data_IF_876289075219
#
_entry.id   IF_876289075219
#
_cell.length_a   1.000
_cell.length_b   1.000
_cell.length_c   1.000
_cell.angle_alpha   90.00
_cell.angle_beta   90.00
_cell.angle_gamma   90.00
#
_symmetry.space_group_name_H-M   'P 1'
#
loop_
_entity.id
_entity.type
_entity.pdbx_description
1 polymer ?
#
# COMPACT_ATOMS: atom_id res chain seq x y z
N UNK A 1 17.10 21.53 20.78
CA UNK A 1 17.17 20.20 20.46
C UNK A 1 15.96 19.02 20.26
N UNK A 2 14.74 19.25 21.35
CA UNK A 2 13.70 18.86 20.25
C UNK A 2 12.91 18.93 19.20
N UNK A 3 12.93 20.00 18.34
CA UNK A 3 12.05 20.27 17.41
C UNK A 3 12.52 19.19 15.88
N UNK A 4 13.50 19.59 16.21
CA UNK A 4 14.12 18.40 15.33
C UNK A 4 13.54 16.69 14.80
N UNK A 5 13.55 16.14 15.74
CA UNK A 5 12.80 14.76 16.25
C UNK A 5 11.19 14.57 16.26
N UNK A 6 10.43 15.85 16.29
CA UNK A 6 9.28 15.80 15.90
C UNK A 6 8.86 15.86 14.49
N UNK A 7 10.26 16.61 13.37
CA UNK A 7 9.66 17.04 12.18
C UNK A 7 9.05 15.50 11.44
N UNK A 8 10.45 14.69 11.43
CA UNK A 8 10.23 13.49 10.98
C UNK A 8 9.03 12.36 10.88
N UNK A 9 8.33 12.51 12.25
CA UNK A 9 7.01 11.57 12.37
C UNK A 9 5.87 12.66 11.63
N UNK A 10 5.74 14.03 12.07
CA UNK A 10 4.75 14.86 10.95
C UNK A 10 4.57 14.82 9.68
N UNK A 11 6.20 14.42 9.30
CA UNK A 11 6.29 13.81 7.33
C UNK A 11 5.48 12.89 7.28
N UNK A 12 5.65 11.75 8.10
CA UNK A 12 4.63 10.98 7.86
C UNK A 12 3.19 10.60 6.98
N UNK A 13 3.24 9.80 5.87
CA UNK A 13 1.88 10.17 5.04
C UNK A 13 1.70 8.32 4.36
N UNK A 14 0.28 8.10 4.50
CA UNK A 14 0.22 6.76 3.94
C UNK A 14 -1.17 6.67 4.81
N UNK A 15 -1.47 4.90 4.27
CA UNK A 15 -2.81 4.91 4.73
C UNK A 15 -3.19 4.69 6.09
N UNK A 16 -3.83 5.11 6.70
CA UNK A 16 -4.01 5.18 8.71
C UNK A 16 -3.37 5.67 9.14
N UNK A 17 -2.54 6.71 8.55
CA UNK A 17 -1.40 8.03 9.18
C UNK A 17 -2.62 8.98 9.24
N UNK A 18 -2.40 9.69 10.47
CA UNK A 18 -3.25 10.68 10.64
C UNK A 18 -2.18 11.87 11.87
N UNK A 19 -2.49 12.90 11.51
CA UNK A 19 -1.89 14.00 12.16
C UNK A 19 -2.94 15.07 12.91
N UNK A 20 -2.66 14.11 14.38
CA UNK A 20 -3.26 14.38 15.51
C UNK A 20 -2.50 15.88 16.01
N UNK A 21 -3.65 17.29 16.24
CA UNK A 21 -3.19 18.58 16.88
C UNK A 21 -2.20 18.30 18.39
N UNK A 22 -3.18 17.72 19.06
CA UNK A 22 -2.46 17.42 20.60
C UNK A 22 -1.63 15.88 20.93
N UNK A 23 -1.88 14.87 19.87
CA UNK A 23 -1.37 13.55 19.88
C UNK A 23 -0.15 13.51 19.07
N UNK A 24 -0.06 14.25 18.32
CA UNK A 24 1.12 13.63 16.92
C UNK A 24 0.53 13.31 16.18
N UNK A 25 1.67 12.16 15.83
CA UNK A 25 1.36 11.13 14.42
C UNK A 25 0.75 9.97 15.06
N UNK A 26 -0.63 9.53 14.82
CA UNK A 26 -1.10 8.24 14.98
C UNK A 26 -1.30 7.30 13.63
N UNK A 27 -0.99 6.31 13.60
CA UNK A 27 -1.15 4.97 12.66
C UNK A 27 -2.49 4.39 12.95
N UNK A 28 -3.72 4.35 12.53
CA UNK A 28 -4.83 3.47 12.85
C UNK A 28 -4.89 2.18 12.37
N UNK A 29 -5.19 1.20 13.19
CA UNK A 29 -5.05 -0.16 12.72
C UNK A 29 -7.04 -0.22 12.33
N UNK A 30 -7.02 -0.70 11.39
CA UNK A 30 -8.60 -0.56 10.95
C UNK A 30 -9.28 -2.36 11.64
N UNK A 31 -8.21 -2.88 11.52
CA UNK A 31 -8.43 -4.71 12.43
C UNK A 31 -9.18 -4.43 13.89
N UNK A 32 -8.13 -3.15 14.56
CA UNK A 32 -8.72 -3.07 16.20
C UNK A 32 -9.35 -2.24 17.05
N UNK A 33 -9.82 -0.91 15.46
CA UNK A 33 -10.12 0.45 15.64
C UNK A 33 -9.22 1.24 16.69
N UNK A 34 -7.45 0.58 16.95
CA UNK A 34 -6.81 1.58 17.97
C UNK A 34 -5.72 2.23 17.12
N UNK A 35 -6.19 3.49 17.36
CA UNK A 35 -4.61 4.77 17.53
C UNK A 35 -3.56 4.43 17.89
N UNK A 36 -2.08 3.71 16.98
CA UNK A 36 -1.18 3.64 17.87
C UNK A 36 -0.35 5.01 17.61
N UNK A 37 0.08 5.57 18.87
CA UNK A 37 1.23 7.10 18.51
C UNK A 37 2.80 5.92 17.72
N UNK A 38 3.29 7.15 16.52
CA UNK A 38 3.96 6.86 16.26
C UNK A 38 5.15 8.16 16.62
N UNK A 39 6.37 7.64 17.42
CA UNK A 39 7.62 8.71 17.50
C UNK A 39 8.34 8.59 16.13
N UNK A 40 9.62 9.37 16.31
CA UNK A 40 10.52 9.87 15.37
C UNK A 40 11.48 8.23 14.80
N UNK A 41 11.69 7.19 16.33
CA UNK A 41 12.37 6.39 16.25
C UNK A 41 11.75 5.31 15.75
N UNK A 42 10.26 5.34 15.45
CA UNK A 42 9.73 3.90 15.16
C UNK A 42 9.18 4.51 13.74
N UNK A 43 9.25 5.92 13.03
CA UNK A 43 9.59 5.73 11.59
C UNK A 43 10.35 4.60 10.71
N UNK A 44 11.35 3.87 10.99
CA UNK A 44 11.65 2.93 10.21
C UNK A 44 11.01 1.83 9.87
N UNK A 45 10.94 1.21 11.69
CA UNK A 45 9.62 0.21 11.64
C UNK A 45 8.45 0.23 10.75
N UNK A 46 7.92 1.21 10.84
CA UNK A 46 6.94 1.56 9.82
C UNK A 46 7.38 1.60 8.58
N UNK A 47 8.06 2.32 8.27
CA UNK A 47 8.73 2.26 6.51
C UNK A 47 8.76 0.63 5.91
N UNK A 48 9.51 -0.28 6.93
CA UNK A 48 9.78 -1.65 7.00
C UNK A 48 8.19 -2.22 6.60
N UNK A 49 7.22 -1.78 6.96
CA UNK A 49 6.08 -2.36 7.17
C UNK A 49 5.09 -2.34 5.73
N UNK A 50 5.64 -1.20 4.92
CA UNK A 50 5.37 -0.93 3.70
C UNK A 50 6.00 -1.66 2.74
N UNK A 51 6.98 -2.22 3.06
CA UNK A 51 8.04 -3.71 1.96
C UNK A 51 7.50 -4.70 2.08
N UNK A 52 6.68 -4.83 3.08
CA UNK A 52 6.06 -6.49 2.78
C UNK A 52 5.51 -6.83 1.31
N UNK A 53 4.55 -6.33 1.21
CA UNK A 53 3.82 -6.35 -0.17
C UNK A 53 4.55 -6.62 -1.06
N UNK A 54 5.61 -5.86 -1.77
CA UNK A 54 6.86 -6.26 -2.62
C UNK A 54 7.49 -7.22 -2.08
N UNK A 55 7.71 -7.36 -0.80
CA UNK A 55 9.17 -8.87 -0.31
C UNK A 55 8.19 -10.16 -0.60
N UNK A 56 6.64 -10.16 -0.37
CA UNK A 56 6.25 -11.05 -1.12
C UNK A 56 6.01 -11.72 -2.26
N UNK A 57 5.56 -10.34 -3.51
CA UNK A 57 5.93 -10.61 -4.68
C UNK A 57 7.30 -11.01 -5.45
N UNK A 58 8.50 -10.48 -4.76
CA UNK A 58 9.82 -11.41 -4.93
C UNK A 58 9.70 -12.56 -4.79
N UNK A 59 9.39 -13.02 -3.33
CA UNK A 59 9.49 -14.18 -3.20
C UNK A 59 8.54 -15.05 -3.65
N UNK A 60 7.66 -14.76 -4.45
CA UNK A 60 6.57 -15.34 -5.42
C UNK A 60 6.95 -15.36 -6.91
N UNK A 61 7.91 -14.51 -6.99
CA UNK A 61 8.47 -14.56 -8.51
C UNK A 61 9.62 -15.36 -8.39
N UNK A 62 10.84 -15.30 -7.27
CA UNK A 62 11.74 -16.46 -6.86
C UNK A 62 10.73 -17.58 -7.22
N UNK A 63 10.52 -18.31 -6.32
CA UNK A 63 9.85 -19.16 -6.38
C UNK A 63 9.17 -19.98 -8.05
N UNK A 64 8.33 -18.99 -8.41
CA UNK A 64 7.77 -19.68 -9.87
C UNK A 64 8.92 -19.30 -10.59
N UNK A 65 9.38 -18.55 -11.08
CA UNK A 65 10.41 -18.65 -12.42
C UNK A 65 11.59 -19.17 -11.90
N UNK A 66 12.72 -18.83 -10.91
CA UNK A 66 13.61 -19.54 -10.49
C UNK A 66 13.84 -20.77 -10.49
N UNK A 67 12.78 -21.35 -9.44
CA UNK A 67 12.38 -22.44 -8.47
C UNK A 67 12.14 -23.41 -9.77
N UNK A 68 11.06 -22.92 -10.78
CA UNK A 68 9.95 -23.32 -11.39
C UNK A 68 9.53 -24.28 -10.56
N UNK A 69 8.97 -24.23 -8.92
CA UNK A 69 7.88 -24.16 -8.36
C UNK A 69 6.15 -24.65 -8.75
N UNK A 70 5.63 -24.78 -9.06
CA UNK A 70 4.15 -25.16 -9.05
C UNK A 70 3.78 -23.87 -8.63
N UNK A 71 2.56 -22.83 -9.80
CA UNK A 71 2.52 -21.75 -10.03
C UNK A 71 1.77 -21.12 -8.37
N UNK A 72 0.69 -22.47 -7.61
CA UNK A 72 -0.46 -22.58 -6.87
C UNK A 72 0.60 -22.53 -5.19
N UNK A 73 1.30 -23.51 -5.64
CA UNK A 73 2.23 -23.87 -4.09
C UNK A 73 3.07 -22.16 -3.75
N UNK A 74 3.67 -21.68 -5.12
CA UNK A 74 4.25 -20.50 -5.07
C UNK A 74 3.51 -19.16 -4.34
N UNK A 75 2.21 -19.09 -4.87
CA UNK A 75 1.63 -18.15 -4.49
C UNK A 75 0.89 -18.13 -3.34
N UNK A 76 1.08 -19.63 -2.55
CA UNK A 76 0.41 -20.48 -1.49
C UNK A 76 1.73 -19.75 -0.13
N UNK A 77 3.21 -19.95 -0.86
CA UNK A 77 4.33 -19.64 0.55
C UNK A 77 4.07 -18.19 0.62
N UNK A 78 3.90 -17.29 -0.66
CA UNK A 78 4.15 -15.79 -0.83
C UNK A 78 2.60 -15.31 0.08
N UNK A 79 1.79 -15.48 0.17
CA UNK A 79 0.89 -15.62 0.87
C UNK A 79 0.82 -15.44 2.32
N UNK A 80 1.71 -16.61 2.66
CA UNK A 80 1.72 -17.23 4.15
C UNK A 80 3.32 -16.33 4.45
N UNK A 81 3.78 -16.11 3.88
CA UNK A 81 4.86 -15.31 3.96
C UNK A 81 4.71 -14.01 4.43
N UNK A 82 3.60 -13.72 3.45
CA UNK A 82 3.31 -12.04 3.87
C UNK A 82 2.01 -11.71 5.11
N UNK A 83 1.90 -13.34 5.47
CA UNK A 83 0.77 -13.02 6.79
C UNK A 83 1.59 -13.26 8.00
N UNK A 84 2.80 -13.93 7.97
CA UNK A 84 3.79 -14.01 8.59
C UNK A 84 4.31 -12.53 9.05
N UNK A 85 4.94 -12.04 8.36
CA UNK A 85 5.36 -11.24 8.47
C UNK A 85 4.76 -9.86 9.04
N UNK A 86 3.52 -9.72 8.76
CA UNK A 86 2.33 -8.78 9.39
C UNK A 86 2.21 -9.23 10.97
N UNK A 87 2.17 -10.18 11.20
CA UNK A 87 1.47 -10.86 12.70
C UNK A 87 2.79 -10.71 13.38
N UNK A 88 4.30 -11.12 12.87
CA UNK A 88 5.25 -10.73 14.00
C UNK A 88 5.84 -9.21 13.76
N UNK A 89 5.14 -8.21 12.80
CA UNK A 89 5.01 -6.82 12.97
C UNK A 89 4.03 -6.09 13.98
N UNK A 90 3.33 -6.76 14.03
CA UNK A 90 1.99 -6.59 14.99
C UNK A 90 2.38 -6.66 16.20
N UNK A 91 3.12 -8.24 16.32
CA UNK A 91 3.14 -8.60 17.83
C UNK A 91 4.59 -7.95 18.55
N UNK A 92 5.59 -7.82 17.56
CA UNK A 92 7.12 -7.01 17.61
C UNK A 92 6.99 -5.64 18.01
N UNK A 93 6.51 -5.25 16.93
CA UNK A 93 6.32 -3.37 17.10
C UNK A 93 5.28 -3.09 17.25
N UNK A 94 3.64 -3.38 16.76
CA UNK A 94 2.69 -1.97 17.19
C UNK A 94 2.33 -2.61 18.50
N UNK A 95 2.75 -3.93 19.21
CA UNK A 95 2.00 -4.17 20.73
C UNK A 95 3.17 -3.13 21.70
N UNK A 96 4.11 -2.73 21.26
CA UNK A 96 5.14 -1.92 22.25
C UNK A 96 4.63 -0.74 22.18
N UNK A 97 4.45 0.15 20.87
CA UNK A 97 3.13 1.35 21.11
C UNK A 97 2.45 1.64 21.56
N UNK A 98 2.42 2.69 22.64
CA UNK A 98 1.52 3.52 23.24
C UNK A 98 0.08 3.69 22.24
N UNK A 99 -1.22 3.03 22.56
CA UNK A 99 -2.59 3.09 22.02
C UNK A 99 -3.35 3.78 22.80
N UNK A 100 -4.74 4.33 21.93
CA UNK A 100 -5.55 4.82 22.01
C UNK A 100 -6.68 3.91 21.56
N UNK A 101 -7.48 3.31 22.92
CA UNK A 101 -8.47 2.72 22.24
C UNK A 101 -9.73 3.70 21.68
N UNK A 102 -10.74 3.10 20.83
CA UNK A 102 -11.77 3.38 19.93
C UNK A 102 -11.40 4.90 19.36
N UNK A 103 -9.75 5.04 18.52
CA UNK A 103 -9.46 6.42 17.85
C UNK A 103 -10.36 6.78 16.79
N UNK A 104 -11.12 7.75 17.38
CA UNK A 104 -11.89 8.46 16.21
C UNK A 104 -11.17 9.31 15.75
N UNK A 105 -11.46 8.64 14.21
CA UNK A 105 -10.05 9.18 13.03
C UNK A 105 -10.49 10.87 13.47
N UNK A 106 -9.79 11.85 13.18
CA UNK A 106 -9.89 13.36 12.41
C UNK A 106 -10.03 13.08 10.74
N UNK A 107 -11.47 13.33 10.51
CA UNK A 107 -11.60 13.93 9.15
C UNK A 107 -12.53 12.32 8.56
N UNK A 108 -13.33 12.53 8.22
CA UNK A 108 -14.02 11.87 7.03
C UNK A 108 -13.26 12.27 5.77
N UNK A 109 -12.22 12.74 5.30
CA UNK A 109 -11.67 13.01 3.97
C UNK A 109 -11.54 11.65 3.48
N UNK A 110 -12.33 11.46 2.12
CA UNK A 110 -12.34 10.18 1.36
C UNK A 110 -10.93 10.00 1.12
N UNK A 111 -10.41 8.30 0.69
CA UNK A 111 -9.56 7.94 0.31
C UNK A 111 -8.61 8.54 -1.14
N UNK A 112 -9.65 8.76 -1.82
CA UNK A 112 -9.42 10.05 -3.21
C UNK A 112 -9.23 11.14 -2.89
N UNK A 113 -9.61 11.95 -1.80
CA UNK A 113 -9.22 13.32 -1.69
C UNK A 113 -7.73 13.70 -0.81
N UNK A 114 -7.47 11.90 0.13
CA UNK A 114 -6.45 12.13 1.09
C UNK A 114 -5.33 11.72 -0.01
N UNK A 115 -5.64 10.73 -1.02
CA UNK A 115 -4.19 10.75 -2.21
C UNK A 115 -3.71 11.65 -2.86
N UNK A 116 -5.07 12.48 -3.62
CA UNK A 116 -5.11 13.87 -4.13
C UNK A 116 -4.09 14.79 -3.30
N UNK A 117 -4.07 14.94 -2.22
CA UNK A 117 -3.34 15.71 -1.03
C UNK A 117 -2.13 14.94 -0.88
N UNK A 118 -1.66 14.19 -0.81
CA UNK A 118 -0.87 13.31 -0.14
C UNK A 118 0.57 13.19 -1.33
N UNK A 119 -0.36 12.74 -2.22
CA UNK A 119 0.91 12.56 -3.55
C UNK A 119 1.14 13.51 -4.36
N UNK A 120 2.41 13.99 -5.05
CA UNK A 120 2.72 14.66 -6.30
C UNK A 120 1.89 14.71 -7.06
N UNK A 121 1.87 15.67 -8.28
CA UNK A 121 1.19 15.66 -9.56
C UNK A 121 1.97 14.44 -10.31
N UNK A 122 2.92 14.60 -10.44
CA UNK A 122 3.95 13.88 -11.04
C UNK A 122 3.70 12.38 -11.03
N UNK A 123 4.03 12.07 -9.77
CA UNK A 123 3.71 10.27 -9.04
C UNK A 123 2.21 10.23 -9.28
N UNK A 124 1.00 11.11 -9.50
CA UNK A 124 -0.24 10.37 -9.74
C UNK A 124 -0.26 10.09 -10.87
N UNK A 125 0.38 11.24 -12.16
CA UNK A 125 0.38 10.93 -13.28
C UNK A 125 1.53 9.91 -13.95
N UNK A 126 2.18 9.34 -13.01
CA UNK A 126 2.70 8.57 -13.33
C UNK A 126 2.33 6.85 -13.63
N UNK A 127 1.97 7.20 -12.34
CA UNK A 127 1.14 5.79 -11.85
C UNK A 127 -0.36 5.65 -12.89
N UNK A 128 -0.95 6.59 -12.95
CA UNK A 128 -1.86 6.53 -14.46
C UNK A 128 -1.41 5.79 -15.32
N UNK A 129 -0.45 6.54 -15.69
CA UNK A 129 0.57 5.92 -17.29
C UNK A 129 0.91 4.47 -17.05
N UNK A 130 1.83 4.43 -16.06
CA UNK A 130 2.27 3.02 -15.34
C UNK A 130 0.60 1.61 -15.70
N UNK A 131 -0.32 2.26 -14.99
CA UNK A 131 -1.43 1.47 -14.64
C UNK A 131 -1.92 1.03 -16.25
N UNK A 132 -2.16 2.33 -17.15
CA UNK A 132 -2.77 2.14 -18.08
C UNK A 132 -1.84 0.94 -19.13
N UNK A 133 -0.69 1.17 -19.24
CA UNK A 133 0.51 0.30 -19.86
C UNK A 133 0.08 -1.13 -19.52
N UNK A 134 0.19 -0.75 -18.47
CA UNK A 134 -0.03 -2.78 -17.47
C UNK A 134 -1.46 -3.20 -18.45
N UNK A 135 -2.57 -2.40 -18.35
CA UNK A 135 -3.81 -2.91 -18.91
C UNK A 135 -3.59 -3.49 -20.34
N UNK A 136 -3.11 -3.07 -21.19
CA UNK A 136 -2.49 -2.50 -22.65
C UNK A 136 -2.17 -3.91 -23.00
N UNK A 137 -0.71 -3.63 -21.89
CA UNK A 137 0.51 -5.08 -22.35
C UNK A 137 -0.44 -6.11 -21.64
N UNK A 138 -1.14 -6.74 -20.95
CA UNK A 138 -1.99 -7.74 -20.76
C UNK A 138 -2.87 -7.95 -21.45
N UNK A 139 -3.90 -7.34 -21.82
CA UNK A 139 -4.83 -7.51 -23.00
C UNK A 139 -4.23 -8.04 -24.24
N UNK A 140 -3.18 -7.40 -24.92
CA UNK A 140 -2.13 -7.67 -26.14
C UNK A 140 -1.91 -9.36 -25.77
N UNK A 141 -0.94 -9.39 -23.90
CA UNK A 141 -0.65 -10.49 -23.95
C UNK A 141 -1.59 -11.96 -24.05
N UNK A 142 -3.11 -11.11 -23.51
CA UNK A 142 -4.13 -12.69 -23.50
C UNK A 142 -4.26 -13.03 -25.14
N UNK A 143 -4.15 -11.76 -25.96
CA UNK A 143 -4.81 -12.07 -27.37
C UNK A 143 -3.81 -13.16 -28.50
N UNK A 144 -2.30 -12.87 -27.80
CA UNK A 144 -1.15 -13.32 -28.09
C UNK A 144 -0.78 -14.75 -27.94
N UNK A 145 -1.11 -15.15 -26.86
CA UNK A 145 -0.26 -16.02 -26.38
C UNK A 145 -1.62 -16.86 -25.93
N UNK A 146 -1.39 -18.70 -26.02
CA UNK A 146 -2.11 -19.65 -25.83
C UNK A 146 -1.51 -19.59 -24.41
N UNK A 147 -2.29 -19.44 -23.52
CA UNK A 147 -2.32 -19.49 -21.56
C UNK A 147 -3.15 -20.66 -21.32
N UNK A 148 -2.74 -21.22 -20.39
CA UNK A 148 -2.99 -22.22 -19.55
C UNK A 148 -4.17 -21.09 -18.68
N UNK A 149 -5.45 -22.01 -18.41
CA UNK A 149 -6.47 -21.51 -17.70
C UNK A 149 -6.25 -20.96 -16.37
N UNK A 150 -5.50 -21.41 -15.35
CA UNK A 150 -5.09 -20.47 -14.35
C UNK A 150 -4.01 -19.19 -14.75
N UNK A 151 -3.80 -19.00 -15.17
CA UNK A 151 -2.97 -18.01 -15.98
C UNK A 151 -3.38 -17.42 -16.62
N UNK A 152 -4.60 -17.49 -17.63
CA UNK A 152 -5.54 -16.44 -17.97
C UNK A 152 -5.92 -16.53 -16.94
N UNK A 153 -6.69 -16.55 -15.95
CA UNK A 153 -7.65 -15.91 -14.76
C UNK A 153 -6.38 -15.17 -13.97
N UNK A 154 -5.08 -15.45 -13.94
CA UNK A 154 -4.62 -14.67 -13.12
C UNK A 154 -4.07 -13.13 -14.03
N UNK A 155 -3.50 -13.35 -15.38
CA UNK A 155 -3.63 -11.86 -16.06
C UNK A 155 -5.00 -11.24 -16.39
N UNK A 156 -6.77 -12.21 -16.29
CA UNK A 156 -7.34 -11.08 -16.00
C UNK A 156 -7.69 -10.49 -14.87
N UNK A 157 -7.48 -11.35 -13.82
CA UNK A 157 -7.35 -10.48 -12.62
C UNK A 157 -6.15 -9.40 -12.35
N UNK A 158 -5.61 -9.35 -12.90
CA UNK A 158 -4.18 -8.34 -12.89
C UNK A 158 -4.90 -7.04 -13.78
N UNK A 159 -5.32 -7.70 -14.58
CA UNK A 159 -5.61 -6.00 -15.30
C UNK A 159 -6.60 -5.92 -15.13
N UNK A 160 -7.46 -6.12 -14.63
CA UNK A 160 -8.89 -5.87 -13.56
C UNK A 160 -8.49 -4.86 -12.48
N UNK A 161 -7.52 -5.62 -11.74
CA UNK A 161 -6.89 -4.32 -10.67
C UNK A 161 -6.03 -3.09 -11.42
N UNK A 162 -5.40 -3.48 -12.51
CA UNK A 162 -4.83 -2.26 -12.85
C UNK A 162 -5.73 -1.55 -13.37
N UNK A 163 -6.78 -1.59 -14.00
CA UNK A 163 -7.72 -0.87 -14.14
C UNK A 163 -8.44 0.15 -13.35
N UNK A 164 -8.52 -0.44 -11.56
CA UNK A 164 -9.35 0.46 -10.70
C UNK A 164 -8.06 1.13 -10.37
N UNK A 165 -6.65 0.94 -10.58
CA UNK A 165 -5.43 1.78 -9.96
C UNK A 165 -5.48 2.92 -10.93
N UNK A 166 -5.71 2.33 -12.16
CA UNK A 166 -5.74 3.64 -13.62
C UNK A 166 -6.89 4.46 -12.67
N UNK A 167 -8.22 4.06 -12.61
CA UNK A 167 -9.57 4.77 -12.06
C UNK A 167 -8.75 5.94 -11.09
N UNK A 168 -8.62 4.97 -10.16
CA UNK A 168 -8.66 5.84 -9.08
C UNK A 168 -7.35 6.62 -9.01
N UNK A 169 -6.23 6.50 -9.72
CA UNK A 169 -4.92 7.33 -9.90
C UNK A 169 -5.60 8.97 -10.54
N UNK A 170 -6.31 8.61 -11.52
CA UNK A 170 -6.92 9.60 -12.29
C UNK A 170 -7.74 10.19 -11.80
N UNK A 171 -8.83 10.02 -10.71
CA UNK A 171 -9.77 10.46 -10.27
C UNK A 171 -9.05 11.36 -9.37
N UNK A 172 -7.79 10.56 -8.39
CA UNK A 172 -6.79 11.69 -7.42
C UNK A 172 -6.25 12.86 -8.72
N UNK A 173 -5.86 12.86 -9.51
CA UNK A 173 -5.06 13.63 -9.96
C UNK A 173 -5.90 14.59 -10.20
N UNK A 174 -7.09 14.48 -11.03
CA UNK A 174 -8.91 15.57 -11.09
C UNK A 174 -8.81 16.25 -10.32
N UNK A 175 -9.05 15.58 -8.79
CA UNK A 175 -9.65 15.84 -7.70
C UNK A 175 -8.69 17.27 -7.24
N UNK A 176 -7.05 16.76 -7.30
CA UNK A 176 -5.80 17.68 -7.13
C UNK A 176 -5.62 18.83 -7.98
N UNK A 177 -6.27 18.86 -9.09
CA UNK A 177 -6.07 20.11 -10.19
C UNK A 177 -6.88 20.86 -9.87
N UNK A 178 -8.34 20.41 -9.21
CA UNK A 178 -9.71 20.96 -9.14
C UNK A 178 -9.24 22.04 -7.90
N UNK A 179 -8.64 21.12 -6.96
CA UNK A 179 -8.23 21.74 -5.81
C UNK A 179 -7.37 23.35 -5.48
N UNK A 180 -6.55 22.97 -6.17
CA UNK A 180 -5.26 24.03 -6.81
C UNK A 180 -5.80 25.05 -7.88
N UNK A 181 -6.87 24.63 -8.33
CA UNK A 181 -7.37 26.19 -8.93
C UNK A 181 -8.38 27.57 -8.22
#
# INVERSE_FOLDING_TARGET
MANRKNRKASELKGIGVYQDPKKGTILYDFLTKKGYQITTSDVPNYTISKSFLPVAVIIFYILYVMIKLDFVKSIVIAVVSYVVMRILYRVKFLNKLPYIENYVRPDSEGLLTRTARDYSYMRLNLLSIMSFAIVILSIIYIKTTELETIIYYGFLLLTLAAVLMFIFSTTAFIIKRKNNK
#
